data_IF_220721087160
#
_entry.id   IF_220721087160
#
_cell.length_a   1.000
_cell.length_b   1.000
_cell.length_c   1.000
_cell.angle_alpha   90.00
_cell.angle_beta   90.00
_cell.angle_gamma   90.00
#
_symmetry.space_group_name_H-M   'P 1'
#
loop_
_entity.id
_entity.type
_entity.pdbx_description
1 polymer ?
#
# COMPACT_ATOMS: atom_id res chain seq x y z
N UNK A 1 42.27 4.79 19.93
CA UNK A 1 40.60 4.88 19.19
C UNK A 1 40.00 3.16 19.20
N UNK A 2 39.91 2.44 20.19
CA UNK A 2 38.53 2.41 20.31
C UNK A 2 37.86 0.64 19.40
N UNK A 3 38.37 -0.49 19.84
CA UNK A 3 36.97 -1.18 20.14
C UNK A 3 36.16 -1.57 18.99
N UNK A 4 35.89 -2.84 18.69
CA UNK A 4 34.85 -4.27 18.52
C UNK A 4 35.56 -5.20 18.79
N UNK A 5 35.56 -5.61 20.01
CA UNK A 5 35.91 -6.89 20.65
C UNK A 5 34.76 -8.07 20.12
N UNK A 6 34.84 -8.99 19.39
CA UNK A 6 33.91 -10.04 18.79
C UNK A 6 34.49 -10.82 19.91
N UNK A 7 33.47 -11.52 20.75
CA UNK A 7 33.29 -12.25 21.75
C UNK A 7 32.01 -12.53 21.83
N UNK A 8 31.79 -13.96 20.86
CA UNK A 8 30.85 -14.86 21.17
C UNK A 8 31.50 -15.43 22.49
N UNK A 9 30.68 -15.34 23.56
CA UNK A 9 30.18 -16.20 24.66
C UNK A 9 29.37 -17.13 24.76
N UNK A 10 29.92 -18.23 24.38
CA UNK A 10 29.21 -19.47 25.38
C UNK A 10 27.45 -19.92 25.06
N UNK A 11 27.38 -20.66 24.81
CA UNK A 11 26.56 -21.77 24.70
C UNK A 11 26.26 -22.39 25.84
N UNK A 12 24.67 -21.46 26.00
CA UNK A 12 24.23 -22.40 27.34
C UNK A 12 22.79 -22.64 27.07
N UNK A 13 22.34 -23.63 27.32
CA UNK A 13 21.18 -24.16 26.25
C UNK A 13 20.41 -24.06 27.20
N UNK A 14 19.39 -22.74 27.38
CA UNK A 14 18.38 -22.84 28.11
C UNK A 14 16.79 -23.16 27.08
N UNK A 15 16.11 -24.55 27.42
CA UNK A 15 15.07 -24.17 26.11
C UNK A 15 14.08 -23.32 26.37
N UNK A 16 13.54 -22.20 26.19
CA UNK A 16 12.97 -20.92 26.19
C UNK A 16 11.78 -21.62 25.23
N UNK A 17 10.41 -21.81 26.20
CA UNK A 17 9.25 -22.18 25.28
C UNK A 17 9.22 -20.51 24.73
N UNK A 18 10.01 -20.20 23.62
CA UNK A 18 9.77 -19.28 22.37
C UNK A 18 8.70 -19.49 22.08
N UNK A 19 7.06 -19.66 22.45
CA UNK A 19 5.98 -19.08 21.52
C UNK A 19 7.10 -18.09 20.57
N UNK A 20 7.52 -18.79 19.40
CA UNK A 20 7.22 -17.94 18.12
C UNK A 20 5.82 -17.17 17.96
N UNK A 21 5.78 -16.00 18.54
CA UNK A 21 4.15 -15.00 17.99
C UNK A 21 4.49 -15.38 16.55
N UNK A 22 3.79 -16.47 16.29
CA UNK A 22 3.19 -17.12 14.64
C UNK A 22 2.51 -15.59 14.23
N UNK A 23 3.31 -14.41 13.72
CA UNK A 23 2.76 -13.54 13.33
C UNK A 23 1.76 -13.85 12.19
N UNK A 24 0.36 -14.04 12.89
CA UNK A 24 -0.91 -14.16 11.64
C UNK A 24 -0.80 -13.45 10.83
N UNK A 25 -0.75 -14.73 9.58
CA UNK A 25 -0.66 -14.04 8.17
C UNK A 25 -2.22 -13.27 8.35
N UNK A 26 -2.31 -12.20 8.17
CA UNK A 26 -3.57 -11.16 7.77
C UNK A 26 -3.63 -11.79 6.86
N UNK A 27 -4.95 -12.40 6.55
CA UNK A 27 -6.04 -12.63 5.47
C UNK A 27 -5.51 -12.57 4.24
N UNK A 28 -4.66 -13.18 3.97
CA UNK A 28 -5.34 -13.55 2.40
C UNK A 28 -6.19 -13.41 1.64
N UNK A 29 -7.45 -12.77 2.27
CA UNK A 29 -8.82 -13.17 1.98
C UNK A 29 -9.82 -11.75 1.24
N UNK A 30 -8.80 -10.46 0.83
CA UNK A 30 -9.31 -9.67 0.27
C UNK A 30 -9.04 -9.26 -1.44
N UNK A 31 -9.39 -10.45 -2.19
CA UNK A 31 -10.06 -9.80 -3.06
C UNK A 31 -10.78 -8.55 -3.32
N UNK A 32 -10.30 -7.81 -3.31
CA UNK A 32 -11.01 -6.50 -2.48
C UNK A 32 -11.77 -6.42 -3.31
N UNK A 33 -13.10 -6.02 -3.07
CA UNK A 33 -14.50 -5.63 -3.52
C UNK A 33 -14.57 -4.42 -4.50
N UNK A 34 -13.61 -4.12 -4.77
CA UNK A 34 -13.73 -2.73 -5.87
C UNK A 34 -14.26 -2.86 -7.03
N UNK A 35 -14.76 -4.18 -7.23
CA UNK A 35 -15.52 -3.98 -8.43
C UNK A 35 -17.12 -3.77 -8.18
N UNK A 36 -17.17 -4.42 -6.85
CA UNK A 36 -19.11 -4.13 -5.98
C UNK A 36 -19.24 -2.73 -5.62
N UNK A 37 -17.75 -2.00 -5.23
CA UNK A 37 -18.45 -0.70 -4.44
C UNK A 37 -19.14 0.23 -6.12
N UNK A 38 -19.57 1.18 -5.24
CA UNK A 38 -20.41 2.29 -5.92
C UNK A 38 -19.55 3.52 -6.28
N UNK A 39 -19.18 4.51 -7.50
CA UNK A 39 -18.56 5.27 -7.88
C UNK A 39 -18.57 6.52 -7.00
N UNK A 40 -19.41 6.44 -6.05
CA UNK A 40 -19.29 7.48 -5.07
C UNK A 40 -18.95 6.72 -3.70
N UNK A 41 -18.20 5.89 -3.33
CA UNK A 41 -16.97 5.22 -2.38
C UNK A 41 -16.02 6.42 -2.07
N UNK A 42 -15.38 6.46 -0.92
CA UNK A 42 -14.13 6.71 -1.06
C UNK A 42 -13.21 6.00 -0.63
N UNK A 43 -12.24 5.87 -1.47
CA UNK A 43 -11.16 5.24 -0.71
C UNK A 43 -9.87 5.55 -0.32
N UNK A 44 -9.01 4.87 1.15
CA UNK A 44 -7.58 5.73 1.35
C UNK A 44 -6.24 4.77 0.65
N UNK A 45 -5.17 5.87 0.94
CA UNK A 45 -4.29 5.47 0.33
C UNK A 45 -3.92 3.77 0.54
N UNK A 46 -4.11 3.48 1.83
CA UNK A 46 -4.06 2.00 2.02
C UNK A 46 -4.95 1.04 1.25
N UNK A 47 -5.76 1.23 0.82
CA UNK A 47 -6.55 0.55 0.07
C UNK A 47 -6.20 0.96 -1.33
N UNK A 48 -6.03 1.82 -1.83
CA UNK A 48 -5.47 1.86 -3.21
C UNK A 48 -4.20 1.41 -3.48
N UNK A 49 -3.31 0.92 -2.94
CA UNK A 49 -1.99 0.17 -3.00
C UNK A 49 -1.99 -1.01 -3.08
N UNK A 50 -1.29 -1.39 -3.47
CA UNK A 50 -0.67 -3.04 -3.36
C UNK A 50 -0.47 -3.26 -1.85
N UNK A 51 -0.05 -4.65 -1.54
CA UNK A 51 -1.43 -5.76 -2.29
C UNK A 51 -2.62 -5.70 -2.09
N UNK A 52 -3.13 -5.09 -1.15
CA UNK A 52 -4.91 -5.33 -1.70
C UNK A 52 -5.36 -3.88 -2.24
N UNK A 53 -5.01 -3.56 -3.12
CA UNK A 53 -5.17 -2.08 -4.52
C UNK A 53 -5.31 -2.43 -5.49
N UNK A 54 -5.89 -1.90 -6.81
CA UNK A 54 -5.71 -2.07 -7.96
C UNK A 54 -4.17 -1.16 -8.56
N UNK A 55 -4.21 -0.29 -7.98
CA UNK A 55 -2.64 0.48 -8.36
C UNK A 55 -1.64 -0.07 -8.02
N UNK A 56 -0.66 -0.79 -8.66
CA UNK A 56 0.74 -1.16 -8.84
C UNK A 56 1.81 -0.63 -8.26
N UNK A 57 2.02 0.40 -7.45
CA UNK A 57 2.97 1.54 -7.01
C UNK A 57 3.13 1.44 -5.57
N UNK A 58 4.32 1.70 -5.17
CA UNK A 58 4.49 2.61 -3.54
C UNK A 58 3.93 3.77 -3.54
N UNK A 59 3.70 4.00 -2.18
CA UNK A 59 3.53 5.25 -1.63
C UNK A 59 4.05 6.48 -2.13
N UNK A 60 4.95 6.00 -2.35
CA UNK A 60 6.23 7.33 -2.30
C UNK A 60 5.56 7.43 -4.40
N UNK A 61 5.80 6.49 -4.58
CA UNK A 61 5.35 6.93 -6.48
C UNK A 61 4.12 7.53 -6.72
N UNK A 62 3.23 6.83 -5.69
CA UNK A 62 1.93 7.57 -5.94
C UNK A 62 2.30 9.23 -5.92
N UNK A 63 2.36 9.98 -4.78
CA UNK A 63 2.71 11.28 -4.35
C UNK A 63 3.30 11.92 -5.30
N UNK A 64 4.56 11.11 -6.05
CA UNK A 64 4.95 11.73 -7.11
C UNK A 64 4.26 12.16 -8.23
N UNK A 65 3.49 11.13 -8.43
CA UNK A 65 2.57 11.33 -9.85
C UNK A 65 0.99 12.33 -9.13
N UNK A 66 0.80 12.59 -8.40
CA UNK A 66 -0.15 13.37 -7.29
C UNK A 66 0.57 14.41 -7.50
N UNK A 67 1.78 14.78 -7.27
CA UNK A 67 2.72 15.90 -7.60
C UNK A 67 2.56 16.34 -8.76
N UNK A 68 2.94 15.38 -9.86
CA UNK A 68 2.96 16.29 -11.46
C UNK A 68 1.64 15.85 -11.83
N UNK A 69 0.36 16.00 -11.42
CA UNK A 69 -0.44 15.97 -11.73
C UNK A 69 -1.52 14.82 -12.47
N UNK A 70 -0.65 13.72 -13.16
CA UNK A 70 -0.74 12.56 -13.79
C UNK A 70 -1.88 11.73 -13.06
N UNK A 71 -2.12 11.72 -11.72
CA UNK A 71 -2.90 11.26 -10.67
C UNK A 71 -4.02 12.06 -9.74
N UNK A 72 -5.54 11.36 -9.76
CA UNK A 72 -6.35 12.31 -9.40
C UNK A 72 -6.01 12.90 -7.90
N UNK A 73 -6.78 14.01 -8.01
CA UNK A 73 -6.03 15.06 -6.60
C UNK A 73 -7.06 13.91 -4.98
N UNK A 74 -6.13 14.25 -4.07
CA UNK A 74 -6.81 13.35 -2.81
C UNK A 74 -7.72 14.53 -2.05
N UNK A 75 -8.53 14.38 -1.58
CA UNK A 75 -9.49 14.84 -0.64
C UNK A 75 -8.76 14.56 0.44
N UNK A 76 -9.04 15.47 1.54
CA UNK A 76 -8.99 15.38 3.29
C UNK A 76 -9.67 14.92 3.73
N UNK A 77 -10.06 14.16 4.57
CA UNK A 77 -10.82 13.75 5.64
C UNK A 77 -10.24 14.03 6.97
N UNK A 78 -11.19 13.99 7.62
CA UNK A 78 -10.93 13.88 9.49
C UNK A 78 -9.94 15.25 10.25
N UNK A 79 -10.18 15.97 9.56
CA UNK A 79 -9.10 17.65 9.75
C UNK A 79 -7.67 17.50 8.85
N UNK A 80 -7.82 16.78 8.00
CA UNK A 80 -6.19 16.61 7.25
C UNK A 80 -5.42 15.33 7.40
N UNK A 81 -5.85 14.33 8.65
CA UNK A 81 -5.38 13.38 8.78
C UNK A 81 -5.15 12.31 7.36
N UNK A 82 -6.30 11.97 6.88
CA UNK A 82 -6.54 10.90 5.61
C UNK A 82 -6.41 11.72 4.53
N UNK A 83 -6.08 11.23 3.67
CA UNK A 83 -6.13 11.27 1.87
C UNK A 83 -6.74 10.21 1.50
N UNK A 84 -7.95 10.26 1.39
CA UNK A 84 -9.08 9.43 0.25
C UNK A 84 -9.17 10.15 -1.00
N UNK A 85 -9.91 9.24 -1.93
CA UNK A 85 -10.09 9.36 -3.24
C UNK A 85 -11.51 8.73 -3.66
N UNK A 86 -12.28 9.75 -4.58
CA UNK A 86 -13.39 9.00 -4.82
C UNK A 86 -12.93 7.63 -6.24
N UNK A 87 -13.67 6.99 -5.45
CA UNK A 87 -13.43 5.25 -6.78
C UNK A 87 -13.95 5.43 -7.92
N UNK A 88 -14.99 6.25 -8.51
CA UNK A 88 -15.04 6.81 -10.11
C UNK A 88 -14.16 7.46 -10.71
N UNK A 89 -13.43 8.55 -9.67
CA UNK A 89 -11.81 9.18 -10.30
C UNK A 89 -11.32 7.99 -10.89
N UNK A 90 -10.58 7.14 -9.65
CA UNK A 90 -9.90 6.16 -9.72
C UNK A 90 -10.27 5.27 -10.97
N UNK A 91 -11.19 4.87 -11.19
CA UNK A 91 -11.93 4.17 -12.17
C UNK A 91 -11.19 4.31 -13.79
N UNK A 92 -11.96 5.71 -13.47
CA UNK A 92 -11.57 6.42 -14.92
C UNK A 92 -10.11 6.67 -15.15
N UNK A 93 -9.52 6.83 -14.26
CA UNK A 93 -8.15 7.07 -14.51
C UNK A 93 -7.64 5.51 -14.82
N UNK A 94 -7.73 4.47 -14.17
CA UNK A 94 -7.22 3.37 -14.62
C UNK A 94 -7.57 2.89 -16.58
N UNK A 95 -8.84 3.48 -16.71
CA UNK A 95 -9.70 3.24 -18.09
C UNK A 95 -8.63 3.92 -18.78
N UNK A 96 -8.58 5.41 -18.43
CA UNK A 96 -7.66 6.30 -19.54
C UNK A 96 -5.87 5.65 -19.48
N UNK A 97 -5.41 5.09 -18.60
CA UNK A 97 -4.19 4.25 -18.74
C UNK A 97 -4.57 3.17 -19.74
N UNK A 98 -5.44 2.55 -19.84
CA UNK A 98 -5.39 1.36 -20.50
C UNK A 98 -5.71 1.83 -21.97
N UNK A 99 -6.64 2.80 -22.02
CA UNK A 99 -6.47 3.38 -23.51
C UNK A 99 -5.59 4.14 -24.12
N UNK A 100 -4.74 4.81 -22.96
CA UNK A 100 -3.52 5.28 -23.83
C UNK A 100 -1.94 4.50 -24.53
N UNK A 101 -2.53 3.29 -23.59
CA UNK A 101 -1.59 2.18 -24.18
C UNK A 101 -1.63 1.95 -26.27
N UNK A 102 -2.95 2.12 -26.35
CA UNK A 102 -3.01 1.86 -27.94
C UNK A 102 -2.49 2.93 -28.81
N UNK A 103 -2.33 3.85 -28.51
CA UNK A 103 -1.65 5.21 -28.84
C UNK A 103 -0.71 5.03 -29.40
N UNK A 104 0.31 4.18 -29.19
CA UNK A 104 1.90 3.95 -29.75
C UNK A 104 2.29 2.42 -30.38
N UNK A 105 1.54 1.95 -31.27
CA UNK A 105 1.30 0.65 -31.90
C UNK A 105 1.31 1.39 -33.22
#
# INVERSE_FOLDING_TARGET
MSRYRSNCCGHSLAPAPFLCRRRSPKGDTAVNNFDHLPDSALIDTRHLLLPAGPVPYSKVTLWRRVNDGSFPRPMKLDGGKMNVWRLGEVRAWLDSQSKNREVSA
#
